data_IF_581380582036
#
_entry.id   IF_581380582036
#
_cell.length_a   1.000
_cell.length_b   1.000
_cell.length_c   1.000
_cell.angle_alpha   90.00
_cell.angle_beta   90.00
_cell.angle_gamma   90.00
#
_symmetry.space_group_name_H-M   'P 1'
#
loop_
_entity.id
_entity.type
_entity.pdbx_description
1 polymer ?
#
# COMPACT_ATOMS: atom_id res chain seq x y z
N UNK A 1 -2.07 8.30 -32.09
CA UNK A 1 -1.46 8.78 -30.75
C UNK A 1 -1.20 10.08 -31.39
N UNK A 2 -1.79 10.37 -32.39
CA UNK A 2 -1.22 11.69 -32.86
C UNK A 2 -2.67 13.07 -33.48
N UNK A 3 -4.17 12.61 -32.83
CA UNK A 3 -4.52 13.44 -33.17
C UNK A 3 -5.10 14.66 -31.92
N UNK A 4 -4.21 14.66 -30.95
CA UNK A 4 -4.31 15.82 -29.96
C UNK A 4 -3.15 15.84 -29.36
N UNK A 5 -2.15 15.84 -29.95
CA UNK A 5 0.07 15.90 -29.51
C UNK A 5 -0.14 17.33 -28.82
N UNK A 6 -0.55 18.15 -29.78
CA UNK A 6 -0.47 19.70 -29.10
C UNK A 6 -1.57 19.86 -27.81
N UNK A 7 -2.14 19.44 -27.40
CA UNK A 7 -3.17 19.35 -26.60
C UNK A 7 -2.36 18.90 -24.91
N UNK A 8 -2.00 17.41 -25.14
CA UNK A 8 -1.61 16.56 -24.26
C UNK A 8 0.12 16.83 -24.01
N UNK A 9 0.89 17.06 -25.08
CA UNK A 9 2.37 17.87 -24.38
C UNK A 9 2.21 19.00 -23.49
N UNK A 10 3.14 19.05 -22.62
CA UNK A 10 3.48 19.91 -21.48
C UNK A 10 4.54 20.95 -22.34
N UNK A 11 4.87 22.18 -22.07
CA UNK A 11 6.49 22.60 -22.14
C UNK A 11 7.74 22.48 -21.65
N UNK A 12 7.63 21.90 -20.20
CA UNK A 12 8.12 21.23 -19.16
C UNK A 12 7.84 20.25 -18.28
N UNK A 13 8.88 19.96 -17.16
CA UNK A 13 8.65 19.11 -16.89
C UNK A 13 7.85 19.42 -15.65
N UNK A 14 7.79 20.83 -14.83
CA UNK A 14 7.45 21.16 -14.08
C UNK A 14 6.18 21.49 -14.54
N UNK A 15 5.53 21.86 -15.05
CA UNK A 15 4.15 21.78 -15.54
C UNK A 15 3.48 20.68 -16.22
N UNK A 16 4.20 19.80 -16.59
CA UNK A 16 3.90 17.99 -16.18
C UNK A 16 3.51 17.77 -15.09
N UNK A 17 4.25 18.09 -14.51
CA UNK A 17 3.74 17.79 -12.73
C UNK A 17 2.69 18.24 -12.13
N UNK A 18 3.05 19.80 -12.46
CA UNK A 18 1.63 20.41 -11.77
C UNK A 18 0.15 19.97 -12.38
N UNK A 19 0.50 19.64 -13.84
CA UNK A 19 -0.86 19.01 -14.40
C UNK A 19 -1.42 17.93 -14.08
N UNK A 20 -0.36 16.83 -13.72
CA UNK A 20 -0.56 15.73 -12.68
C UNK A 20 -1.79 15.79 -11.26
N UNK A 21 -0.83 16.85 -10.97
CA UNK A 21 -1.56 17.21 -9.21
C UNK A 21 -3.01 17.68 -8.90
N UNK A 22 -3.61 18.41 -10.73
CA UNK A 22 -4.60 19.18 -10.61
C UNK A 22 -5.53 18.35 -11.57
N UNK A 23 -5.15 17.70 -12.27
CA UNK A 23 -5.58 17.19 -13.25
C UNK A 23 -6.04 15.65 -13.76
N UNK A 24 -6.83 15.05 -14.14
CA UNK A 24 -6.85 13.47 -14.30
C UNK A 24 -5.78 12.97 -15.52
N UNK A 25 -4.56 13.00 -15.08
CA UNK A 25 -3.61 13.13 -16.38
C UNK A 25 -2.36 12.34 -15.86
N UNK A 26 -1.59 11.98 -16.91
CA UNK A 26 -0.75 10.91 -16.68
C UNK A 26 0.64 11.54 -16.92
N UNK A 27 1.34 11.68 -16.98
CA UNK A 27 2.74 12.06 -17.62
C UNK A 27 4.21 11.37 -17.32
N UNK A 28 4.65 11.20 -18.60
CA UNK A 28 5.86 10.87 -18.74
C UNK A 28 7.27 11.49 -18.42
N UNK A 29 8.05 10.90 -18.08
CA UNK A 29 9.33 11.40 -17.74
C UNK A 29 10.14 10.62 -17.40
N UNK A 30 11.64 11.11 -17.20
CA UNK A 30 12.71 10.51 -16.59
C UNK A 30 12.48 9.82 -15.32
N UNK A 31 13.32 8.30 -15.50
CA UNK A 31 12.89 8.25 -13.99
C UNK A 31 13.63 8.62 -12.82
N UNK A 32 14.79 9.12 -13.11
CA UNK A 32 15.53 10.18 -11.37
C UNK A 32 15.00 11.05 -11.73
N UNK A 33 14.16 12.07 -12.65
CA UNK A 33 13.54 13.10 -12.17
C UNK A 33 12.38 12.46 -11.55
N UNK A 34 11.39 11.20 -11.95
CA UNK A 34 10.22 11.22 -11.09
C UNK A 34 10.61 10.37 -10.01
N UNK A 35 11.49 10.09 -9.41
CA UNK A 35 12.03 9.88 -8.05
C UNK A 35 12.60 11.36 -7.45
N UNK A 36 13.00 11.73 -8.12
CA UNK A 36 13.18 13.26 -7.50
C UNK A 36 11.78 13.82 -7.14
N UNK A 37 10.53 14.21 -7.64
CA UNK A 37 9.50 14.55 -7.37
C UNK A 37 8.42 13.95 -6.31
N UNK A 38 8.83 12.40 -6.31
CA UNK A 38 7.81 11.56 -5.83
C UNK A 38 8.50 11.49 -3.86
N UNK A 39 9.80 12.17 -3.85
CA UNK A 39 10.06 11.69 -2.51
C UNK A 39 10.01 13.05 -2.15
N UNK A 40 9.10 13.92 -2.89
CA UNK A 40 9.41 15.74 -2.50
C UNK A 40 7.86 15.96 -2.41
N UNK A 41 6.62 15.30 -3.17
CA UNK A 41 5.15 15.59 -3.22
C UNK A 41 4.66 14.03 -2.99
N UNK A 42 4.14 14.23 -2.26
CA UNK A 42 3.31 13.11 -1.84
C UNK A 42 2.20 12.27 -2.69
N UNK A 43 1.56 13.14 -3.15
CA UNK A 43 0.21 12.95 -4.13
C UNK A 43 1.07 12.77 -5.17
N UNK A 44 2.03 12.60 -5.99
CA UNK A 44 2.52 11.74 -7.00
C UNK A 44 2.83 10.29 -6.17
N UNK A 45 2.84 9.27 -7.45
CA UNK A 45 3.02 8.11 -7.23
C UNK A 45 3.51 7.61 -9.12
N UNK A 46 4.45 6.90 -8.87
CA UNK A 46 4.83 5.78 -10.24
C UNK A 46 4.38 5.08 -10.41
N UNK A 47 3.61 4.77 -11.47
CA UNK A 47 2.82 3.38 -11.76
C UNK A 47 3.57 2.61 -12.64
N UNK A 48 3.94 1.89 -12.45
CA UNK A 48 4.37 0.41 -13.56
C UNK A 48 6.14 0.37 -13.51
N UNK A 49 6.70 -0.47 -13.89
CA UNK A 49 7.89 -0.07 -14.52
C UNK A 49 8.63 0.99 -15.50
N UNK A 50 9.91 1.12 -15.29
CA UNK A 50 10.33 1.80 -16.59
C UNK A 50 10.26 0.85 -17.69
N UNK A 51 10.05 2.09 -18.44
CA UNK A 51 10.36 1.86 -20.13
C UNK A 51 11.41 1.36 -20.95
N UNK A 52 12.32 2.47 -20.17
CA UNK A 52 13.63 2.44 -20.62
C UNK A 52 14.88 2.57 -19.54
N UNK A 53 16.22 2.06 -19.65
CA UNK A 53 17.01 2.48 -18.92
C UNK A 53 18.32 3.22 -19.73
N UNK A 54 18.11 4.54 -19.97
CA UNK A 54 19.09 5.14 -19.95
C UNK A 54 20.06 5.84 -18.78
N UNK A 55 21.08 6.65 -19.04
CA UNK A 55 21.67 7.03 -18.19
C UNK A 55 22.95 7.87 -18.50
N UNK A 56 23.21 9.16 -17.68
CA UNK A 56 23.47 10.48 -17.96
C UNK A 56 24.88 10.32 -18.19
N UNK A 57 25.32 11.32 -18.96
CA UNK A 57 27.37 11.05 -18.91
C UNK A 57 26.97 12.51 -19.27
N UNK A 58 28.97 12.76 -19.29
CA UNK A 58 29.82 14.13 -19.22
C UNK A 58 30.24 13.97 -20.63
N UNK A 59 29.29 14.96 -21.92
CA UNK A 59 29.65 15.37 -23.28
C UNK A 59 30.88 16.15 -22.86
N UNK A 60 32.27 15.90 -24.00
CA UNK A 60 33.35 16.58 -24.46
C UNK A 60 33.62 16.71 -25.78
N UNK A 61 34.70 17.22 -26.19
CA UNK A 61 34.64 17.55 -27.18
C UNK A 61 35.51 16.06 -28.49
N UNK A 62 34.91 15.60 -29.27
CA UNK A 62 35.78 14.64 -30.11
C UNK A 62 37.75 15.13 -29.57
N UNK A 63 38.69 14.01 -29.21
CA UNK A 63 39.89 14.23 -28.89
C UNK A 63 40.16 15.31 -27.98
N UNK A 64 39.49 15.02 -26.77
CA UNK A 64 39.71 16.06 -25.43
C UNK A 64 40.60 15.55 -24.78
N UNK A 65 42.11 15.74 -24.00
CA UNK A 65 43.20 15.22 -23.51
C UNK A 65 42.60 14.33 -22.47
N UNK A 66 41.66 15.40 -21.47
CA UNK A 66 41.53 14.53 -20.21
C UNK A 66 40.04 14.21 -20.17
N UNK A 67 39.59 13.31 -21.33
CA UNK A 67 38.61 12.49 -21.87
C UNK A 67 38.69 11.02 -20.68
N UNK A 68 39.74 10.59 -21.05
CA UNK A 68 40.13 9.27 -20.44
C UNK A 68 40.53 9.61 -19.13
N UNK A 69 41.05 10.15 -18.78
CA UNK A 69 41.58 10.64 -16.83
C UNK A 69 40.23 10.70 -16.77
N UNK A 70 39.18 11.62 -16.69
CA UNK A 70 37.80 11.54 -15.85
C UNK A 70 37.07 10.74 -16.09
N UNK A 71 37.05 9.53 -16.99
CA UNK A 71 36.39 8.22 -17.39
C UNK A 71 36.83 7.44 -16.26
N UNK A 72 38.42 7.67 -16.23
CA UNK A 72 38.70 6.52 -14.73
C UNK A 72 38.69 7.41 -13.32
N UNK A 73 38.09 8.25 -13.03
CA UNK A 73 38.34 9.20 -11.97
C UNK A 73 36.48 8.58 -12.01
N UNK A 74 35.58 8.81 -12.22
CA UNK A 74 34.56 8.35 -12.58
C UNK A 74 34.06 7.28 -11.76
N UNK A 75 35.07 6.36 -12.54
CA UNK A 75 35.05 4.45 -12.19
C UNK A 75 35.34 4.78 -10.51
N UNK A 76 36.37 5.00 -10.23
CA UNK A 76 36.82 5.24 -8.93
C UNK A 76 36.17 5.78 -8.32
N UNK A 77 35.03 6.58 -8.52
CA UNK A 77 34.08 7.44 -7.72
C UNK A 77 33.06 6.53 -7.16
N UNK A 78 32.55 5.72 -8.44
CA UNK A 78 31.56 4.90 -8.54
C UNK A 78 31.94 2.99 -7.79
N UNK A 79 33.23 2.84 -7.88
CA UNK A 79 33.76 2.08 -7.20
C UNK A 79 33.80 2.10 -5.58
N UNK A 80 34.39 3.17 -5.30
CA UNK A 80 33.97 3.82 -3.68
C UNK A 80 32.56 3.90 -2.90
N UNK A 81 31.78 3.95 -4.13
CA UNK A 81 30.18 4.71 -3.94
C UNK A 81 30.13 5.74 -3.53
N UNK A 82 30.93 6.78 -3.86
CA UNK A 82 30.28 8.24 -3.91
C UNK A 82 29.75 8.75 -4.09
N UNK A 83 29.35 8.62 -5.70
CA UNK A 83 28.31 8.70 -6.53
C UNK A 83 26.97 8.29 -5.39
N UNK A 84 26.68 6.92 -5.55
CA UNK A 84 25.46 6.59 -4.72
C UNK A 84 25.27 7.61 -3.01
N UNK A 85 26.48 8.04 -2.61
CA UNK A 85 26.13 8.72 -1.49
C UNK A 85 25.77 9.89 -1.91
N UNK A 86 26.15 10.52 -2.51
CA UNK A 86 25.49 11.75 -2.98
C UNK A 86 24.22 12.05 -3.61
N UNK A 87 23.90 10.79 -4.20
CA UNK A 87 22.54 10.11 -4.77
C UNK A 87 21.74 10.45 -3.71
N UNK A 88 21.87 9.59 -2.82
CA UNK A 88 20.93 9.15 -1.34
C UNK A 88 21.04 11.10 -0.89
N UNK A 89 21.94 11.31 -0.79
CA UNK A 89 22.57 13.00 0.19
C UNK A 89 21.20 13.98 -0.87
N UNK A 90 21.24 13.98 -2.03
CA UNK A 90 20.78 15.11 -2.75
C UNK A 90 19.39 14.73 -3.25
N UNK A 91 18.99 13.66 -3.35
CA UNK A 91 17.47 13.00 -3.32
C UNK A 91 16.39 12.90 -2.17
N UNK A 92 17.52 12.62 -0.85
CA UNK A 92 16.37 12.33 -0.06
C UNK A 92 17.11 12.67 1.29
N UNK A 93 17.88 13.39 1.50
CA UNK A 93 18.37 14.19 2.71
C UNK A 93 18.49 16.13 2.65
N UNK A 94 18.25 16.52 1.37
CA UNK A 94 18.49 17.89 1.14
C UNK A 94 16.88 17.97 0.18
N UNK A 95 17.16 19.74 0.58
CA UNK A 95 15.75 20.37 -0.11
C UNK A 95 14.40 19.40 -0.22
N UNK A 96 14.25 19.32 1.10
CA UNK A 96 12.81 18.61 1.29
C UNK A 96 12.55 16.62 0.65
N UNK A 97 13.52 16.15 -0.16
CA UNK A 97 13.85 15.09 0.30
C UNK A 97 13.55 14.19 1.37
N UNK A 98 13.08 13.23 0.96
CA UNK A 98 12.24 12.29 1.75
C UNK A 98 10.91 12.93 2.63
N UNK A 99 10.08 14.23 2.25
CA UNK A 99 8.97 14.69 2.96
C UNK A 99 8.31 13.31 3.30
N UNK A 100 7.97 12.54 1.90
CA UNK A 100 7.18 11.61 1.97
C UNK A 100 7.28 10.56 3.02
N UNK A 101 8.58 10.15 3.55
CA UNK A 101 8.73 9.15 4.34
C UNK A 101 8.37 9.98 5.93
N UNK A 102 8.31 11.14 6.09
CA UNK A 102 7.51 11.73 7.84
C UNK A 102 6.07 12.14 7.65
N UNK A 103 5.61 12.36 6.43
CA UNK A 103 4.37 13.00 7.05
C UNK A 103 3.08 12.01 6.92
N UNK A 104 3.49 10.58 7.74
CA UNK A 104 2.89 9.32 8.34
C UNK A 104 3.33 7.96 8.45
N UNK A 105 4.62 8.10 8.68
CA UNK A 105 4.56 6.54 9.13
C UNK A 105 6.38 6.14 9.88
N UNK A 106 7.59 7.08 10.17
CA UNK A 106 8.15 6.82 11.51
C UNK A 106 7.76 7.31 12.75
N UNK A 107 6.29 7.63 12.61
CA UNK A 107 5.92 7.06 14.07
C UNK A 107 5.12 5.34 13.38
N UNK A 108 5.42 4.63 13.23
CA UNK A 108 4.86 3.09 12.82
C UNK A 108 4.21 2.79 14.37
N UNK A 109 3.13 3.35 14.43
CA UNK A 109 1.91 2.72 14.88
C UNK A 109 2.49 1.70 13.53
N UNK A 110 2.57 0.53 14.04
CA UNK A 110 2.53 -0.64 13.82
C UNK A 110 0.79 -0.64 13.79
N UNK A 111 0.32 -0.49 12.28
CA UNK A 111 -1.43 -0.38 12.48
C UNK A 111 -2.20 -0.98 13.50
N UNK A 112 -2.56 -0.29 14.42
CA UNK A 112 -3.03 -0.66 15.52
C UNK A 112 -3.87 -1.42 15.64
N UNK A 113 -3.41 -2.94 15.72
CA UNK A 113 -4.45 -3.87 15.07
C UNK A 113 -5.92 -3.47 15.33
N UNK A 114 -6.81 -2.81 14.27
CA UNK A 114 -7.59 -1.85 14.64
C UNK A 114 -8.77 -2.68 15.02
N UNK A 115 -9.99 -2.58 15.34
CA UNK A 115 -10.97 -2.78 15.55
C UNK A 115 -11.56 -3.93 13.60
N UNK A 116 -10.91 -2.71 12.72
CA UNK A 116 -11.14 -3.23 11.46
C UNK A 116 -10.49 -4.19 11.05
N UNK A 117 -9.23 -4.45 11.47
CA UNK A 117 -8.62 -5.72 11.11
C UNK A 117 -8.86 -7.32 12.04
N UNK A 118 -9.51 -6.52 13.28
CA UNK A 118 -9.76 -7.42 14.40
C UNK A 118 -11.57 -7.77 14.50
N UNK A 119 -11.83 -6.98 13.55
CA UNK A 119 -13.64 -7.50 13.79
C UNK A 119 -13.99 -8.67 13.44
N UNK A 120 -13.59 -9.79 12.56
CA UNK A 120 -13.93 -11.08 12.60
C UNK A 120 -13.63 -11.83 13.99
N UNK A 121 -13.09 -11.57 14.83
CA UNK A 121 -12.87 -12.32 15.67
C UNK A 121 -14.18 -11.83 16.74
N UNK A 122 -14.86 -10.28 16.69
CA UNK A 122 -15.65 -10.19 17.91
C UNK A 122 -17.06 -10.47 17.24
N UNK A 123 -17.10 -10.62 16.19
CA UNK A 123 -18.21 -11.31 15.02
C UNK A 123 -18.93 -12.60 15.16
N UNK A 124 -17.58 -13.68 15.21
CA UNK A 124 -17.57 -14.88 15.53
C UNK A 124 -18.31 -15.50 17.20
N UNK A 125 -17.48 -14.31 17.90
CA UNK A 125 -18.10 -14.52 19.54
C UNK A 125 -19.25 -14.73 19.44
N UNK A 126 -19.65 -13.41 19.77
CA UNK A 126 -21.15 -12.93 19.64
C UNK A 126 -22.26 -13.92 18.58
N UNK A 127 -21.89 -14.56 17.69
CA UNK A 127 -22.56 -15.04 16.55
C UNK A 127 -22.87 -16.78 17.38
N UNK A 128 -21.42 -16.96 17.74
CA UNK A 128 -21.33 -18.69 18.65
C UNK A 128 -22.52 -18.25 19.30
N UNK A 129 -22.01 -16.99 20.49
CA UNK A 129 -22.85 -16.95 21.65
C UNK A 129 -24.53 -17.28 21.77
N UNK A 130 -24.79 -16.07 20.56
CA UNK A 130 -25.94 -16.46 20.02
C UNK A 130 -26.61 -17.79 19.85
N UNK A 131 -25.99 -18.47 18.79
CA UNK A 131 -26.24 -19.64 18.22
C UNK A 131 -26.12 -20.99 19.79
N UNK A 132 -25.58 -20.81 20.50
CA UNK A 132 -25.39 -21.77 21.73
C UNK A 132 -27.11 -21.23 22.13
N UNK A 133 -27.05 -20.24 22.92
CA UNK A 133 -28.94 -20.07 23.78
C UNK A 133 -29.37 -20.50 22.87
N UNK A 134 -29.79 -20.18 21.59
CA UNK A 134 -31.06 -20.62 20.33
C UNK A 134 -30.81 -22.49 20.73
N UNK A 135 -29.89 -23.02 20.73
CA UNK A 135 -29.50 -24.04 21.16
C UNK A 135 -30.10 -24.85 22.19
N UNK A 136 -29.29 -24.33 22.88
CA UNK A 136 -29.93 -24.76 24.56
C UNK A 136 -31.29 -24.40 24.75
N UNK A 137 -31.87 -23.03 24.36
CA UNK A 137 -33.67 -23.09 24.73
C UNK A 137 -34.27 -24.33 23.76
N UNK A 138 -33.88 -24.14 22.43
CA UNK A 138 -34.50 -25.19 21.77
C UNK A 138 -34.60 -26.78 22.41
N UNK A 139 -33.33 -27.42 22.95
CA UNK A 139 -33.13 -28.47 23.70
C UNK A 139 -33.95 -28.43 24.79
N UNK A 140 -33.78 -27.56 25.94
CA UNK A 140 -35.15 -27.26 26.81
C UNK A 140 -36.42 -27.66 26.57
N UNK A 141 -36.91 -26.72 25.67
CA UNK A 141 -38.04 -26.54 25.05
C UNK A 141 -38.64 -28.67 24.33
N UNK A 142 -38.20 -28.91 23.98
CA UNK A 142 -38.06 -30.58 23.51
C UNK A 142 -37.64 -31.65 25.00
N UNK A 143 -37.05 -31.14 25.65
CA UNK A 143 -37.29 -31.88 26.98
C UNK A 143 -37.82 -31.94 27.51
N UNK A 144 -38.83 -30.37 27.79
CA UNK A 144 -40.08 -30.33 28.72
C UNK A 144 -41.07 -31.12 27.83
N UNK A 145 -41.03 -31.22 26.49
CA UNK A 145 -42.09 -31.85 25.48
C UNK A 145 -42.23 -33.26 25.64
N UNK A 146 -40.88 -33.86 25.39
CA UNK A 146 -40.58 -35.29 26.09
C UNK A 146 -41.57 -35.43 27.27
N UNK A 147 -40.93 -34.85 28.34
CA UNK A 147 -40.67 -35.24 30.01
C UNK A 147 -42.89 -35.18 30.21
N UNK A 148 -43.32 -34.08 29.19
CA UNK A 148 -44.83 -34.00 29.18
C UNK A 148 -44.97 -35.15 28.74
N UNK A 149 -44.69 -35.45 27.35
CA UNK A 149 -45.31 -37.31 26.80
C UNK A 149 -45.02 -37.86 28.13
N UNK A 150 -44.12 -38.41 28.68
CA UNK A 150 -43.53 -39.38 29.68
C UNK A 150 -44.72 -39.73 31.01
N UNK A 151 -44.47 -37.92 31.40
CA UNK A 151 -45.53 -37.98 32.44
C UNK A 151 -47.22 -38.14 32.12
N UNK A 152 -47.18 -37.47 31.15
CA UNK A 152 -48.47 -38.28 30.71
C UNK A 152 -49.27 -39.55 29.95
N UNK A 153 -48.33 -40.41 30.01
CA UNK A 153 -48.26 -41.44 29.30
C UNK A 153 -47.93 -42.57 31.19
N UNK A 154 -46.97 -41.87 32.00
CA UNK A 154 -47.29 -42.86 33.35
C UNK A 154 -48.51 -42.28 34.06
N UNK A 155 -49.16 -41.44 33.97
CA UNK A 155 -50.76 -41.23 34.70
C UNK A 155 -51.68 -42.08 34.04
N UNK A 156 -51.52 -41.88 32.47
CA UNK A 156 -52.46 -42.85 31.52
C UNK A 156 -52.37 -44.24 32.13
N UNK A 157 -51.09 -44.75 32.70
CA UNK A 157 -50.79 -45.74 32.98
C UNK A 157 -51.23 -46.09 33.99
N UNK A 158 -51.29 -45.49 34.73
CA UNK A 158 -51.56 -45.84 35.83
C UNK A 158 -52.95 -45.69 36.52
N UNK A 159 -53.63 -44.96 35.80
CA UNK A 159 -55.40 -44.85 35.57
C UNK A 159 -55.71 -45.80 35.11
N UNK A 160 -55.18 -46.86 34.15
CA UNK A 160 -55.52 -48.15 33.82
C UNK A 160 -55.73 -49.35 34.97
N UNK A 161 -54.85 -48.97 35.88
CA UNK A 161 -54.87 -50.55 36.53
C UNK A 161 -55.62 -50.12 38.18
N UNK A 162 -56.39 -49.00 38.25
CA UNK A 162 -57.25 -48.61 39.08
C UNK A 162 -58.56 -49.03 38.52
#
# INVERSE_FOLDING_TARGET
MHENMDEVMTSSNEDGVNRVLNDKYAFFMESTSIEYEVERKCDLTQVGSLLDNKGYGIAMNKNAPYRHALSASILRLQEKGKITQLKNKWWKEKRGGGACLDDGGEGGSADELGLDNTGGVFLVLVGGSALACVVTVVEIIIDISNKKDKVFFYYKTLASFV
#
